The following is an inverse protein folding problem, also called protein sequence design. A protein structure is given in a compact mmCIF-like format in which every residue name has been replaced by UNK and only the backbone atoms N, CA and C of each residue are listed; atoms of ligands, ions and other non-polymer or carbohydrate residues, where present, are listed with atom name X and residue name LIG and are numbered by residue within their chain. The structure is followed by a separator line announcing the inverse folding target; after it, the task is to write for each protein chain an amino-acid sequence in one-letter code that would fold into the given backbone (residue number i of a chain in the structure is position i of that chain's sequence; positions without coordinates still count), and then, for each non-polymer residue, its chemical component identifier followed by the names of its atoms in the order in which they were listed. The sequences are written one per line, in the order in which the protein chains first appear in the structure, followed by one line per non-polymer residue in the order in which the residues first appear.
data_IF_023757292257
#
_entry.id   IF_023757292257
#
_cell.length_a   1.000
_cell.length_b   1.000
_cell.length_c   1.000
_cell.angle_alpha   90.00
_cell.angle_beta   90.00
_cell.angle_gamma   90.00
#
_symmetry.space_group_name_H-M   'P 1'
#
loop_
_entity.id
_entity.type
_entity.pdbx_description
1 polymer ?
#
# COMPACT_ATOMS: atom_id res chain seq x y z
N UNK A 1 -49.02 -24.91 -68.03
CA UNK A 1 -49.17 -23.19 -67.01
C UNK A 1 -48.75 -23.03 -66.04
N UNK A 2 -47.31 -21.94 -66.02
CA UNK A 2 -47.09 -21.78 -64.94
C UNK A 2 -46.44 -22.18 -63.62
N UNK A 3 -45.78 -22.15 -63.18
CA UNK A 3 -45.30 -21.78 -61.59
C UNK A 3 -43.70 -22.28 -61.74
N UNK A 4 -42.81 -21.21 -62.15
CA UNK A 4 -42.51 -19.83 -60.91
C UNK A 4 -41.49 -20.47 -60.20
N UNK A 5 -40.38 -20.75 -60.40
CA UNK A 5 -38.94 -21.33 -59.37
C UNK A 5 -38.48 -19.75 -59.35
N UNK A 6 -38.25 -19.20 -57.37
CA UNK A 6 -37.46 -18.65 -57.09
C UNK A 6 -36.77 -19.42 -56.26
N UNK A 7 -35.47 -19.50 -56.23
CA UNK A 7 -34.44 -18.49 -56.57
C UNK A 7 -33.99 -17.98 -54.82
N UNK A 8 -33.67 -18.95 -53.91
CA UNK A 8 -33.36 -18.16 -52.41
C UNK A 8 -31.78 -18.20 -52.09
N UNK A 9 -31.14 -17.79 -52.70
CA UNK A 9 -29.24 -17.48 -51.98
C UNK A 9 -29.96 -16.82 -50.61
N UNK A 10 -29.73 -17.74 -49.64
CA UNK A 10 -29.32 -16.84 -48.34
C UNK A 10 -28.43 -16.35 -48.05
N UNK A 11 -27.51 -15.00 -48.29
CA UNK A 11 -26.79 -14.44 -48.53
C UNK A 11 -27.15 -13.98 -46.95
N UNK A 12 -26.44 -14.60 -46.23
CA UNK A 12 -26.56 -13.62 -44.46
C UNK A 12 -25.58 -12.42 -44.63
N UNK A 13 -26.24 -11.21 -44.93
CA UNK A 13 -25.92 -9.83 -44.50
C UNK A 13 -25.00 -9.72 -43.52
N UNK A 14 -23.86 -9.10 -43.06
CA UNK A 14 -23.17 -8.59 -42.07
C UNK A 14 -24.05 -7.49 -41.20
N UNK A 15 -25.06 -6.93 -41.08
CA UNK A 15 -25.51 -5.69 -40.66
C UNK A 15 -24.49 -5.01 -39.52
N UNK A 16 -23.26 -4.28 -40.10
CA UNK A 16 -22.41 -3.89 -39.42
C UNK A 16 -23.32 -2.55 -39.11
N UNK A 17 -23.40 -2.65 -37.68
CA UNK A 17 -23.92 -1.15 -36.76
C UNK A 17 -22.73 -0.18 -36.56
N UNK A 18 -22.81 0.94 -37.54
CA UNK A 18 -21.57 1.89 -36.96
C UNK A 18 -22.09 2.38 -35.85
N UNK A 19 -21.25 2.51 -34.51
CA UNK A 19 -21.82 3.11 -33.44
C UNK A 19 -20.93 4.44 -33.63
N UNK A 20 -21.82 5.41 -33.55
CA UNK A 20 -21.09 7.17 -33.58
C UNK A 20 -19.89 6.98 -32.95
N UNK A 21 -18.75 7.98 -33.11
CA UNK A 21 -17.92 8.58 -31.60
C UNK A 21 -18.71 9.78 -31.60
N UNK A 22 -18.97 9.28 -30.03
CA UNK A 22 -19.86 10.29 -29.55
C UNK A 22 -18.66 11.21 -29.47
N UNK A 23 -18.48 12.51 -29.85
CA UNK A 23 -17.36 13.95 -30.11
C UNK A 23 -17.58 14.37 -28.55
N UNK A 24 -16.23 14.39 -27.55
CA UNK A 24 -16.39 14.52 -26.72
C UNK A 24 -15.62 16.28 -27.00
N UNK A 25 -16.97 17.08 -26.81
CA UNK A 25 -16.37 18.18 -26.69
C UNK A 25 -16.12 19.03 -25.49
N UNK A 26 -14.69 19.35 -25.61
CA UNK A 26 -13.56 20.12 -24.45
C UNK A 26 -14.08 21.22 -24.98
N UNK A 27 -14.76 21.53 -24.00
CA UNK A 27 -15.50 23.20 -23.35
C UNK A 27 -13.87 23.47 -23.16
N UNK A 28 -13.54 24.51 -23.88
CA UNK A 28 -12.14 25.35 -23.33
C UNK A 28 -12.73 26.31 -22.81
N UNK A 29 -13.24 26.16 -21.58
CA UNK A 29 -13.27 27.69 -20.77
C UNK A 29 -11.25 28.14 -20.38
N UNK A 30 -11.38 29.36 -21.21
CA UNK A 30 -9.89 30.34 -20.59
C UNK A 30 -10.09 30.68 -18.92
N UNK A 31 -9.30 30.11 -18.08
CA UNK A 31 -9.06 30.21 -16.78
C UNK A 31 -7.78 30.20 -16.51
N UNK A 32 -7.48 31.52 -16.74
CA UNK A 32 -5.49 31.76 -16.49
C UNK A 32 -5.05 31.33 -15.29
N UNK A 33 -4.17 30.80 -15.14
CA UNK A 33 -3.67 30.30 -13.68
C UNK A 33 -3.86 28.92 -13.52
N UNK A 34 -2.85 28.37 -13.08
CA UNK A 34 -2.21 27.57 -12.43
C UNK A 34 -2.93 25.74 -12.54
N UNK A 35 -2.47 25.45 -13.68
CA UNK A 35 -2.75 23.68 -14.13
C UNK A 35 -1.87 23.13 -13.26
N UNK A 36 -3.13 22.55 -11.87
CA UNK A 36 -2.49 21.92 -11.26
C UNK A 36 -3.13 20.53 -12.33
N UNK A 37 -2.25 19.66 -12.94
CA UNK A 37 -2.66 18.38 -13.51
C UNK A 37 -2.41 17.57 -12.50
N UNK A 38 -3.78 17.26 -11.83
CA UNK A 38 -4.10 16.03 -11.53
C UNK A 38 -3.93 14.95 -11.97
N UNK A 39 -3.32 13.94 -12.44
CA UNK A 39 -2.61 12.88 -13.19
C UNK A 39 -3.39 12.13 -12.16
N UNK A 40 -4.91 11.56 -12.57
CA UNK A 40 -5.42 10.53 -12.21
C UNK A 40 -5.12 8.96 -13.29
N UNK A 41 -4.04 8.43 -12.77
CA UNK A 41 -3.63 7.34 -13.48
C UNK A 41 -5.07 6.28 -13.24
N UNK A 42 -5.41 5.96 -14.14
CA UNK A 42 -6.36 5.27 -14.53
C UNK A 42 -5.71 4.27 -15.41
N UNK A 43 -4.70 3.59 -14.56
CA UNK A 43 -4.65 2.34 -15.07
C UNK A 43 -5.66 1.40 -15.60
N UNK A 44 -5.16 1.24 -16.82
CA UNK A 44 -6.20 0.41 -17.85
C UNK A 44 -5.49 -1.15 -17.67
N UNK A 45 -5.86 -1.54 -16.39
CA UNK A 45 -5.49 -2.76 -16.15
C UNK A 45 -6.07 -3.82 -17.26
N UNK A 46 -5.76 -4.62 -18.04
CA UNK A 46 -5.46 -5.15 -19.32
C UNK A 46 -5.86 -6.53 -18.32
N UNK A 47 -6.26 -6.70 -17.38
CA UNK A 47 -6.51 -8.16 -16.93
C UNK A 47 -7.96 -9.03 -17.28
N UNK A 48 -7.39 -9.58 -18.31
CA UNK A 48 -8.26 -10.49 -18.98
C UNK A 48 -7.55 -11.00 -20.16
N UNK A 49 -7.10 -12.60 -19.25
CA UNK A 49 -6.89 -13.75 -19.95
C UNK A 49 -6.31 -14.74 -18.81
N UNK A 50 -5.99 -14.09 -17.95
CA UNK A 50 -5.23 -15.59 -16.90
C UNK A 50 -6.42 -16.05 -16.02
N UNK A 51 -7.02 -14.99 -15.22
CA UNK A 51 -7.90 -15.49 -14.23
C UNK A 51 -8.95 -16.35 -14.86
N UNK A 52 -9.50 -16.92 -16.02
CA UNK A 52 -10.62 -17.92 -16.74
C UNK A 52 -9.64 -19.11 -16.28
N UNK A 53 -8.32 -19.54 -15.88
CA UNK A 53 -8.03 -20.73 -15.95
C UNK A 53 -8.06 -21.49 -14.45
N UNK A 54 -8.46 -20.35 -12.96
CA UNK A 54 -8.85 -21.02 -11.80
C UNK A 54 -9.85 -20.58 -11.76
N UNK A 55 -11.35 -20.30 -12.81
CA UNK A 55 -12.90 -20.14 -12.45
C UNK A 55 -13.59 -20.95 -12.82
N UNK A 56 -12.89 -21.97 -13.77
CA UNK A 56 -14.34 -22.99 -14.16
C UNK A 56 -13.54 -24.35 -13.06
N UNK A 57 -14.69 -24.73 -12.93
CA UNK A 57 -14.45 -26.53 -12.29
C UNK A 57 -13.86 -26.34 -10.85
N UNK A 58 -13.18 -25.66 -10.12
CA UNK A 58 -12.83 -26.28 -9.14
C UNK A 58 -14.16 -26.15 -7.71
N UNK A 59 -14.81 -25.85 -7.91
CA UNK A 59 -15.70 -25.82 -6.76
C UNK A 59 -17.26 -27.00 -7.44
N UNK A 60 -16.97 -27.48 -8.66
CA UNK A 60 -17.99 -27.85 -9.51
C UNK A 60 -18.80 -29.51 -8.85
N UNK A 61 -17.67 -29.93 -8.33
CA UNK A 61 -17.93 -31.43 -7.21
C UNK A 61 -18.08 -31.31 -5.76
N UNK A 62 -18.44 -30.23 -5.11
CA UNK A 62 -18.87 -29.70 -3.86
C UNK A 62 -20.13 -29.27 -3.97
N UNK A 63 -20.65 -30.69 -3.29
CA UNK A 63 -22.41 -30.42 -2.81
C UNK A 63 -22.39 -29.58 -1.50
N UNK A 64 -23.05 -28.66 -1.58
CA UNK A 64 -23.63 -27.46 -0.45
C UNK A 64 -24.43 -27.76 -0.84
N UNK A 65 -25.25 -28.06 0.83
CA UNK A 65 -26.94 -27.95 1.14
C UNK A 65 -27.42 -27.00 1.74
N UNK A 66 -28.12 -26.54 1.36
CA UNK A 66 -28.91 -24.97 1.65
C UNK A 66 -29.57 -24.65 2.69
N UNK A 67 -29.40 -25.94 3.69
CA UNK A 67 -29.62 -26.15 5.39
C UNK A 67 -28.26 -25.70 5.98
N UNK A 68 -27.26 -26.02 5.50
CA UNK A 68 -25.80 -25.96 6.28
C UNK A 68 -25.29 -24.73 6.16
N UNK A 69 -25.70 -23.83 5.25
CA UNK A 69 -25.66 -22.05 4.92
C UNK A 69 -26.57 -21.63 5.93
N UNK A 70 -27.60 -21.79 6.87
CA UNK A 70 -28.01 -21.47 7.76
C UNK A 70 -27.48 -21.41 8.99
N UNK A 71 -26.09 -20.36 9.18
CA UNK A 71 -25.75 -20.38 10.41
C UNK A 71 -26.54 -19.28 11.61
N UNK A 72 -27.10 -20.08 12.05
CA UNK A 72 -28.33 -19.40 13.25
C UNK A 72 -26.83 -18.80 14.19
N UNK A 73 -26.45 -17.71 13.52
CA UNK A 73 -25.99 -16.82 14.74
C UNK A 73 -26.47 -16.13 16.00
N UNK A 74 -26.14 -17.49 17.09
CA UNK A 74 -26.62 -16.70 18.43
C UNK A 74 -25.62 -15.77 18.97
N UNK A 75 -26.88 -14.21 18.87
CA UNK A 75 -26.02 -13.19 19.29
C UNK A 75 -25.16 -13.41 20.58
N UNK A 76 -23.62 -13.49 20.31
CA UNK A 76 -22.84 -13.44 21.63
C UNK A 76 -22.72 -12.38 22.51
N UNK A 77 -23.26 -12.25 23.59
CA UNK A 77 -23.51 -11.19 24.29
C UNK A 77 -22.50 -10.77 24.99
N UNK A 78 -21.01 -11.69 24.46
CA UNK A 78 -19.74 -10.84 24.96
C UNK A 78 -19.17 -10.04 24.18
N UNK A 79 -19.81 -9.64 22.58
CA UNK A 79 -19.45 -9.03 21.78
C UNK A 79 -19.59 -7.47 21.82
N UNK A 80 -21.26 -7.81 22.56
CA UNK A 80 -21.69 -6.06 23.15
C UNK A 80 -20.82 -5.33 23.69
N UNK A 81 -19.70 -5.52 24.59
CA UNK A 81 -19.06 -4.66 25.14
C UNK A 81 -18.16 -3.83 24.44
N UNK A 82 -17.97 -3.89 23.17
CA UNK A 82 -17.08 -3.28 22.51
C UNK A 82 -18.23 -2.03 21.80
N UNK A 83 -19.34 -2.07 21.98
CA UNK A 83 -20.50 -1.17 21.09
C UNK A 83 -21.01 -0.20 22.60
N UNK A 84 -20.18 0.06 23.30
CA UNK A 84 -20.20 0.95 24.04
C UNK A 84 -19.52 2.07 23.28
N UNK A 85 -19.26 2.29 21.96
CA UNK A 85 -19.24 3.59 21.26
C UNK A 85 -20.15 4.48 21.81
N UNK A 86 -19.86 5.69 22.59
CA UNK A 86 -20.86 6.88 22.69
C UNK A 86 -21.49 6.96 21.64
N UNK A 87 -23.23 7.17 22.11
CA UNK A 87 -24.71 7.53 21.65
C UNK A 87 -24.01 8.53 20.39
N UNK A 88 -24.08 7.75 18.89
CA UNK A 88 -23.16 8.69 17.83
C UNK A 88 -24.49 9.21 17.98
N UNK A 89 -25.01 10.65 18.44
CA UNK A 89 -25.78 11.68 18.19
C UNK A 89 -25.78 11.41 16.73
N UNK A 90 -27.35 11.69 15.69
CA UNK A 90 -27.02 11.70 15.14
C UNK A 90 -26.84 13.22 14.06
N UNK A 91 -25.29 13.62 13.76
CA UNK A 91 -24.63 14.78 13.66
C UNK A 91 -25.26 15.34 12.62
N UNK A 92 -25.99 16.80 12.49
CA UNK A 92 -26.99 16.74 10.93
C UNK A 92 -25.48 17.16 9.99
N UNK A 93 -25.93 17.16 9.00
CA UNK A 93 -24.99 16.89 7.84
C UNK A 93 -24.25 18.44 7.86
N UNK A 94 -24.84 19.42 8.10
CA UNK A 94 -23.98 21.29 8.79
C UNK A 94 -23.47 20.95 9.63
N UNK A 95 -23.77 20.06 10.48
CA UNK A 95 -22.53 20.27 11.82
C UNK A 95 -21.51 19.35 11.48
N UNK A 96 -21.65 18.11 10.74
CA UNK A 96 -20.34 17.40 10.18
C UNK A 96 -19.88 18.36 9.22
N UNK A 97 -20.06 19.20 8.31
CA UNK A 97 -19.19 19.94 7.81
C UNK A 97 -18.47 20.90 8.33
N UNK A 98 -19.07 21.36 9.09
CA UNK A 98 -18.29 22.26 10.32
C UNK A 98 -17.25 22.21 10.63
N UNK A 99 -17.26 20.62 11.25
CA UNK A 99 -16.30 19.54 12.18
C UNK A 99 -15.33 19.51 11.08
N UNK A 100 -15.45 19.33 10.28
CA UNK A 100 -14.40 18.63 8.84
C UNK A 100 -13.68 19.98 8.79
N UNK A 101 -14.18 21.51 8.95
CA UNK A 101 -13.40 22.25 8.03
C UNK A 101 -12.31 22.83 9.69
N UNK A 102 -13.48 22.08 10.79
CA UNK A 102 -12.52 23.29 11.93
C UNK A 102 -11.15 22.15 11.79
N UNK A 103 -11.17 21.13 11.64
CA UNK A 103 -10.62 20.14 12.02
C UNK A 103 -9.17 20.25 11.32
N UNK A 104 -9.57 20.88 9.66
CA UNK A 104 -8.72 21.02 8.53
C UNK A 104 -7.94 22.47 8.86
N UNK A 105 -8.69 23.04 9.76
CA UNK A 105 -8.23 24.69 9.94
C UNK A 105 -7.27 24.67 11.03
N UNK A 106 -7.42 23.65 11.80
CA UNK A 106 -6.79 23.08 12.99
C UNK A 106 -5.15 22.50 12.66
N UNK A 107 -5.36 21.43 11.71
CA UNK A 107 -3.85 21.03 11.06
C UNK A 107 -3.68 21.88 9.92
N UNK A 108 -3.97 22.76 9.55
CA UNK A 108 -3.22 23.92 8.88
C UNK A 108 -2.31 24.62 10.16
N UNK A 109 -3.36 25.25 10.99
CA UNK A 109 -2.58 26.03 11.79
C UNK A 109 -1.33 25.22 13.18
N UNK A 110 -1.47 24.13 13.18
CA UNK A 110 -0.32 23.14 13.85
C UNK A 110 0.41 23.12 12.77
N UNK A 111 0.82 22.86 11.56
CA UNK A 111 1.46 22.88 10.51
C UNK A 111 2.17 24.51 10.67
N UNK A 112 1.40 25.27 10.29
CA UNK A 112 2.05 26.63 10.00
C UNK A 112 2.94 27.38 11.36
N UNK A 113 2.21 26.55 12.64
CA UNK A 113 3.26 26.91 14.13
C UNK A 113 4.44 25.59 14.03
N UNK A 114 4.63 24.98 13.56
CA UNK A 114 5.76 23.87 13.81
C UNK A 114 6.48 24.46 12.75
N UNK A 115 6.06 25.03 11.44
CA UNK A 115 7.45 26.08 10.52
C UNK A 115 7.62 26.97 11.03
N UNK A 116 6.88 28.00 11.41
CA UNK A 116 7.79 29.30 11.88
C UNK A 116 8.40 28.63 13.17
N UNK A 117 8.16 27.82 14.48
CA UNK A 117 8.67 27.56 15.06
C UNK A 117 10.41 26.88 14.44
N UNK A 118 10.12 26.32 13.21
CA UNK A 118 12.04 26.07 12.57
C UNK A 118 12.37 27.24 11.98
N UNK A 119 11.86 27.69 11.41
CA UNK A 119 12.18 29.16 10.44
C UNK A 119 12.71 30.28 11.75
N UNK A 120 12.44 30.12 13.10
CA UNK A 120 12.33 31.12 14.33
C UNK A 120 14.16 30.17 14.97
N UNK A 121 14.02 29.13 15.22
CA UNK A 121 15.03 28.27 15.54
C UNK A 121 16.60 28.42 14.60
N UNK A 122 16.26 27.82 13.15
CA UNK A 122 17.52 28.27 12.15
C UNK A 122 17.96 29.71 12.21
N UNK A 123 16.79 31.11 12.14
CA UNK A 123 17.39 32.62 12.25
C UNK A 123 18.39 32.21 13.40
N UNK A 124 17.59 32.10 14.77
CA UNK A 124 18.61 31.78 15.55
C UNK A 124 19.98 31.14 16.09
N UNK A 125 20.05 30.09 15.54
CA UNK A 125 20.88 29.32 15.22
C UNK A 125 22.02 30.18 14.14
N UNK A 126 21.92 30.55 13.12
CA UNK A 126 22.57 31.55 12.11
C UNK A 126 22.76 32.93 12.93
N UNK A 127 22.13 33.25 13.58
CA UNK A 127 22.97 34.35 14.49
C UNK A 127 23.36 34.50 15.70
N UNK A 128 24.92 34.35 15.98
CA UNK A 128 25.47 34.16 17.34
C UNK A 128 24.77 35.20 18.08
N UNK A 129 23.85 34.40 18.98
CA UNK A 129 23.22 35.83 19.64
C UNK A 129 23.91 35.34 21.38
N UNK A 130 24.53 35.75 22.34
CA UNK A 130 25.10 35.62 23.79
C UNK A 130 23.82 36.03 24.25
N UNK A 131 23.06 34.96 25.13
CA UNK A 131 22.43 35.44 26.24
C UNK A 131 20.87 34.95 25.98
N UNK A 132 20.68 34.67 24.55
CA UNK A 132 19.05 33.70 23.95
C UNK A 132 19.05 32.46 25.08
N UNK A 133 18.43 33.16 26.14
CA UNK A 133 17.99 31.31 27.00
C UNK A 133 17.11 30.22 26.32
N UNK A 134 16.43 30.85 25.01
CA UNK A 134 15.14 29.84 24.10
C UNK A 134 16.29 28.43 24.14
N UNK A 135 17.59 28.45 23.50
CA UNK A 135 17.95 27.03 22.85
C UNK A 135 17.48 25.73 24.42
N UNK A 136 17.89 26.57 25.46
CA UNK A 136 18.12 25.58 26.58
C UNK A 136 16.62 24.89 26.71
N UNK A 137 15.40 25.87 26.91
CA UNK A 137 14.11 25.40 26.60
C UNK A 137 13.99 24.42 25.62
N UNK A 138 14.26 24.44 24.40
CA UNK A 138 13.86 24.25 23.48
C UNK A 138 14.59 22.38 23.28
N UNK A 139 15.84 22.51 24.16
CA UNK A 139 16.54 21.49 24.29
C UNK A 139 15.95 20.38 25.26
N UNK A 140 14.91 20.72 26.08
CA UNK A 140 14.29 20.20 26.77
C UNK A 140 13.04 18.90 26.52
N UNK A 141 12.78 18.01 26.86
CA UNK A 141 11.35 17.40 26.37
C UNK A 141 10.34 18.24 26.63
N UNK A 142 9.69 17.96 26.23
CA UNK A 142 8.11 19.05 26.51
C UNK A 142 7.41 17.74 27.42
N UNK A 143 6.83 18.49 29.23
CA UNK A 143 6.01 17.57 29.95
C UNK A 143 5.07 16.98 29.42
N UNK A 144 4.03 16.53 28.45
CA UNK A 144 3.18 15.67 27.27
C UNK A 144 4.13 14.69 27.18
N UNK A 145 5.92 15.07 26.37
CA UNK A 145 6.71 14.17 26.23
C UNK A 145 6.69 12.99 27.57
N UNK A 146 7.42 13.88 28.39
CA UNK A 146 7.24 13.09 29.60
C UNK A 146 6.13 12.00 30.14
N UNK A 147 4.86 12.57 30.33
CA UNK A 147 4.08 11.78 30.94
C UNK A 147 3.54 10.64 29.61
N UNK A 148 3.47 10.90 28.56
CA UNK A 148 3.49 9.80 27.36
C UNK A 148 4.77 8.36 27.62
N UNK A 149 5.40 8.97 27.99
CA UNK A 149 7.02 8.13 28.51
C UNK A 149 6.66 6.82 29.63
N UNK A 150 5.56 7.42 30.31
CA UNK A 150 4.94 6.43 31.47
C UNK A 150 4.22 5.63 31.16
N UNK A 151 3.65 5.48 30.08
CA UNK A 151 3.42 4.06 29.43
C UNK A 151 4.58 3.35 28.58
N UNK A 152 4.40 1.93 29.06
CA UNK A 152 5.83 1.29 28.92
C UNK A 152 6.61 1.03 27.44
N UNK A 153 7.90 1.64 27.07
CA UNK A 153 8.37 1.90 26.46
C UNK A 153 8.07 0.62 25.65
N UNK A 154 8.36 0.50 24.16
CA UNK A 154 9.16 -0.49 23.31
C UNK A 154 10.94 -0.09 23.83
N UNK A 155 11.49 -1.58 23.72
CA UNK A 155 12.54 -2.00 23.97
C UNK A 155 13.98 -0.67 23.72
N UNK A 156 14.41 0.14 24.13
CA UNK A 156 15.71 0.37 24.40
C UNK A 156 16.60 0.00 23.28
N UNK A 157 17.25 0.67 22.39
CA UNK A 157 18.37 0.25 21.77
C UNK A 157 19.45 -0.03 21.94
N UNK A 158 19.80 -1.08 22.30
CA UNK A 158 21.41 -1.88 22.97
C UNK A 158 21.81 -0.71 22.10
N UNK A 159 23.09 -0.67 22.72
CA UNK A 159 24.53 -0.23 21.63
C UNK A 159 25.18 -1.43 20.48
N UNK A 160 24.72 -1.30 19.16
CA UNK A 160 25.39 -2.27 18.38
C UNK A 160 26.77 -2.58 18.10
N UNK A 161 26.80 -4.13 18.24
CA UNK A 161 27.75 -4.76 18.00
C UNK A 161 27.86 -4.09 16.61
N UNK A 162 28.98 -4.02 16.07
CA UNK A 162 28.89 -3.55 14.53
C UNK A 162 28.60 -5.00 13.46
N UNK A 163 27.12 -5.82 13.92
CA UNK A 163 27.26 -6.51 12.54
C UNK A 163 26.99 -5.55 11.65
N UNK A 164 27.32 -5.99 10.12
CA UNK A 164 27.46 -5.20 9.34
C UNK A 164 26.31 -5.52 8.41
N UNK A 165 26.12 -4.01 8.43
CA UNK A 165 24.32 -3.39 8.34
C UNK A 165 24.20 -4.43 7.29
N UNK A 166 22.91 -5.17 7.15
CA UNK A 166 22.34 -5.94 6.15
C UNK A 166 22.14 -4.78 5.51
N UNK A 167 22.21 -4.93 3.83
CA UNK A 167 21.76 -4.03 3.05
C UNK A 167 20.20 -3.51 3.34
N UNK A 168 20.27 -2.29 2.77
CA UNK A 168 18.97 -1.43 3.16
C UNK A 168 17.84 -1.90 2.58
N UNK A 169 16.70 -2.56 3.22
CA UNK A 169 15.18 -2.97 2.39
C UNK A 169 14.87 -2.73 1.55
N UNK A 170 15.37 -3.36 0.24
CA UNK A 170 15.01 -2.39 -0.83
C UNK A 170 13.32 -2.05 -0.80
N UNK A 171 13.37 -0.85 -1.09
CA UNK A 171 11.89 -0.13 -1.00
C UNK A 171 10.93 -0.53 -2.75
N UNK A 172 10.60 -1.46 -2.44
CA UNK A 172 9.74 -1.97 -4.24
C UNK A 172 8.61 -0.86 -4.39
N UNK A 173 8.23 0.14 -3.52
CA UNK A 173 7.02 1.09 -4.14
C UNK A 173 7.84 2.03 -4.62
N UNK A 174 8.60 2.27 -4.53
CA UNK A 174 9.64 3.92 -4.60
C UNK A 174 10.10 3.59 -6.13
N UNK A 175 10.90 2.45 -6.58
CA UNK A 175 11.47 2.35 -8.22
C UNK A 175 10.75 2.13 -8.87
N UNK A 176 11.50 2.50 -10.50
CA UNK A 176 10.77 2.42 -11.40
C UNK A 176 10.22 0.84 -11.85
N UNK A 177 9.32 1.05 -12.79
CA UNK A 177 8.63 -0.38 -12.87
C UNK A 177 9.69 -1.74 -13.69
N UNK A 178 10.38 -0.82 -14.72
CA UNK A 178 11.30 -1.51 -15.45
C UNK A 178 12.47 -2.25 -14.15
N UNK A 179 12.52 -1.74 -13.52
CA UNK A 179 13.61 -2.06 -12.39
C UNK A 179 13.27 -3.12 -11.66
N UNK A 180 12.13 -2.92 -11.07
CA UNK A 180 11.39 -3.90 -10.34
C UNK A 180 11.60 -5.29 -11.07
N UNK A 181 11.26 -5.07 -12.37
CA UNK A 181 11.22 -6.05 -12.97
C UNK A 181 12.11 -6.87 -13.34
N UNK A 182 13.27 -6.53 -13.48
CA UNK A 182 14.97 -7.05 -13.77
C UNK A 182 15.30 -7.68 -12.13
N UNK A 183 14.82 -6.80 -10.89
CA UNK A 183 15.17 -7.83 -9.92
C UNK A 183 14.34 -9.36 -9.59
N UNK A 184 12.99 -8.74 -10.10
CA UNK A 184 12.43 -10.62 -10.04
C UNK A 184 12.89 -11.32 -10.94
N UNK A 185 13.22 -11.03 -12.10
CA UNK A 185 14.09 -12.05 -12.96
C UNK A 185 14.93 -12.77 -12.44
N UNK A 186 15.62 -11.40 -12.08
CA UNK A 186 17.60 -12.28 -11.26
C UNK A 186 17.04 -13.05 -10.37
N UNK A 187 16.00 -12.73 -9.24
CA UNK A 187 15.19 -13.51 -8.43
C UNK A 187 14.89 -14.94 -8.49
N UNK A 188 14.22 -15.18 -9.83
CA UNK A 188 13.14 -16.30 -10.37
C UNK A 188 14.88 -16.73 -10.80
N UNK A 189 15.45 -16.06 -11.92
CA UNK A 189 17.11 -16.97 -12.21
C UNK A 189 17.51 -17.71 -10.97
N UNK A 190 17.69 -17.01 -9.62
CA UNK A 190 18.59 -17.95 -8.60
C UNK A 190 18.07 -18.98 -8.10
N UNK A 191 16.46 -18.37 -7.83
CA UNK A 191 15.47 -19.98 -7.80
C UNK A 191 15.33 -21.16 -8.44
N UNK A 192 15.42 -20.74 -10.10
CA UNK A 192 15.51 -21.68 -10.73
C UNK A 192 16.74 -22.83 -10.94
N UNK A 193 17.84 -21.98 -10.66
CA UNK A 193 19.32 -22.81 -10.62
C UNK A 193 19.16 -22.85 -9.21
N UNK A 194 18.58 -23.14 -8.05
CA UNK A 194 18.54 -23.49 -6.94
C UNK A 194 17.77 -25.18 -6.87
N UNK A 195 16.64 -24.58 -7.56
CA UNK A 195 15.63 -26.12 -7.76
C UNK A 195 16.61 -26.71 -8.55
N UNK A 196 17.24 -26.73 -9.86
CA UNK A 196 18.70 -27.44 -10.93
C UNK A 196 19.38 -27.92 -9.55
N UNK A 197 19.61 -27.84 -8.49
CA UNK A 197 20.89 -28.00 -8.01
C UNK A 197 20.17 -29.86 -7.31
N UNK A 198 21.13 -30.53 -7.83
CA UNK A 198 20.76 -31.69 -7.29
C UNK A 198 20.79 -32.20 -5.82
N UNK A 199 21.80 -31.55 -4.97
CA UNK A 199 21.60 -31.95 -3.79
C UNK A 199 20.44 -30.89 -3.06
N UNK A 200 20.05 -30.16 -3.05
CA UNK A 200 18.78 -28.97 -2.77
C UNK A 200 17.63 -30.02 -2.81
N UNK A 201 17.72 -30.91 -4.48
CA UNK A 201 16.46 -31.15 -4.43
C UNK A 201 16.45 -32.88 -3.83
N UNK A 202 17.22 -33.35 -3.39
CA UNK A 202 17.57 -34.39 -2.55
C UNK A 202 17.16 -34.33 -0.90
N UNK A 203 17.36 -33.20 -0.73
CA UNK A 203 17.35 -32.98 0.88
C UNK A 203 17.26 -31.37 0.99
N UNK A 204 16.42 -30.39 0.89
CA UNK A 204 16.37 -28.62 1.03
C UNK A 204 16.48 -28.04 2.83
N UNK A 205 16.56 -29.45 3.25
CA UNK A 205 16.31 -28.80 4.85
C UNK A 205 18.25 -29.02 4.95
N UNK A 206 19.00 -29.91 4.56
CA UNK A 206 20.08 -30.34 4.75
C UNK A 206 21.10 -28.93 3.95
N UNK A 207 20.64 -28.71 2.85
CA UNK A 207 21.13 -27.50 1.98
C UNK A 207 20.94 -26.33 2.60
N UNK A 208 20.13 -25.92 3.30
CA UNK A 208 19.76 -24.73 4.19
C UNK A 208 20.76 -24.63 5.23
N UNK A 209 20.59 -25.99 6.13
CA UNK A 209 21.56 -26.32 6.97
C UNK A 209 23.19 -25.66 6.83
N UNK A 210 23.38 -26.34 5.90
CA UNK A 210 24.99 -26.33 5.22
C UNK A 210 25.21 -24.71 4.79
N UNK A 211 24.20 -23.93 4.28
CA UNK A 211 24.21 -22.66 4.20
C UNK A 211 24.61 -21.51 5.30
N UNK A 212 23.89 -21.67 6.05
CA UNK A 212 23.43 -21.18 7.55
C UNK A 212 24.72 -21.55 8.31
N UNK A 213 24.92 -22.60 8.25
CA UNK A 213 26.51 -22.90 8.93
C UNK A 213 27.40 -22.21 7.96
N UNK A 214 27.58 -21.76 6.84
CA UNK A 214 28.98 -21.53 5.99
C UNK A 214 28.51 -20.10 6.59
N UNK A 215 27.63 -19.59 6.89
CA UNK A 215 27.14 -17.67 6.93
C UNK A 215 27.83 -17.33 8.64
N UNK A 216 27.75 -18.65 9.57
CA UNK A 216 27.99 -17.94 11.13
C UNK A 216 29.34 -18.10 10.68
N UNK A 217 30.07 -19.22 9.94
CA UNK A 217 31.89 -19.34 9.61
C UNK A 217 32.14 -18.05 9.16
N UNK A 218 31.70 -17.49 8.47
CA UNK A 218 31.62 -16.31 7.81
C UNK A 218 32.24 -15.13 8.80
N UNK A 219 30.87 -14.86 9.24
CA UNK A 219 30.51 -13.91 10.36
C UNK A 219 31.69 -13.97 11.85
N UNK A 220 32.21 -15.05 12.16
CA UNK A 220 32.72 -15.21 13.08
C UNK A 220 34.12 -15.11 12.58
N UNK A 221 34.73 -14.91 11.46
CA UNK A 221 36.08 -14.57 10.80
C UNK A 221 36.30 -13.36 10.46
N UNK A 222 35.26 -12.78 10.00
CA UNK A 222 35.06 -11.39 9.70
C UNK A 222 34.85 -10.45 11.28
N UNK A 223 35.39 -11.08 12.17
CA UNK A 223 35.49 -10.01 13.75
C UNK A 223 36.74 -9.89 13.41
N UNK A 224 37.09 -8.55 13.31
CA UNK A 224 38.57 -8.56 13.50
C UNK A 224 38.60 -8.30 15.39
N UNK A 225 38.94 -9.07 15.97
CA UNK A 225 39.38 -8.66 17.60
C UNK A 225 40.60 -7.54 17.23
#
# INVERSE_FOLDING_TARGET
KNSVAWGEHLTTILFCVPSSPFSALTKRTQIKGLHLFLYCSFGNLQDGQDWTFFSSNIFSSTKINPESLTQKLEVDTKSVISAKKEEKKLVPKKEKAKQRRERWLQKIDVLALAQQAKKAQAKRKATPVVGDMRPLVDALPELSELTAVRKPRAPRKQPKCSVKKKPEPTDYSKMRPAQKRKIIEEEVSRVQELIRNPSYKANPLAAVGQHLLKRMKDEQETDPR
#
